data_IF_055985040062
#
_entry.id   IF_055985040062
#
_cell.length_a   1.000
_cell.length_b   1.000
_cell.length_c   1.000
_cell.angle_alpha   90.00
_cell.angle_beta   90.00
_cell.angle_gamma   90.00
#
_symmetry.space_group_name_H-M   'P 1'
#
loop_
_entity.id
_entity.type
_entity.pdbx_description
1 polymer ?
#
# COMPACT_ATOMS: atom_id res chain seq x y z
N UNK A 1 -9.39 7.94 -5.20
CA UNK A 1 -8.29 8.35 -5.46
C UNK A 1 -7.65 8.73 -3.91
N UNK A 2 -6.46 8.53 -3.98
CA UNK A 2 -5.91 9.26 -2.19
C UNK A 2 -4.28 9.77 -3.17
N UNK A 3 -4.02 10.92 -3.09
CA UNK A 3 -2.85 11.53 -3.27
C UNK A 3 -1.99 11.92 -2.20
N UNK A 4 -1.09 10.95 -1.89
CA UNK A 4 -0.08 10.88 -0.54
C UNK A 4 0.48 12.09 -0.47
N UNK A 5 0.77 12.85 -1.69
CA UNK A 5 1.67 14.35 -1.69
C UNK A 5 1.02 15.26 -0.92
N UNK A 6 -0.80 15.54 -1.46
CA UNK A 6 -1.80 16.40 -1.04
C UNK A 6 -2.17 16.61 0.38
N UNK A 7 -1.57 15.22 0.90
CA UNK A 7 -2.00 15.04 2.22
C UNK A 7 -1.15 15.36 3.51
N UNK A 8 -1.27 15.96 4.50
CA UNK A 8 -0.13 16.14 5.71
C UNK A 8 -0.64 14.29 6.59
N UNK A 9 0.05 13.79 5.48
CA UNK A 9 0.32 12.15 6.72
C UNK A 9 1.32 12.33 7.24
N UNK A 10 1.01 12.33 8.85
CA UNK A 10 2.42 12.41 9.65
C UNK A 10 2.85 11.39 10.26
N UNK A 11 3.60 11.14 10.19
CA UNK A 11 4.33 9.10 11.41
C UNK A 11 3.78 9.06 12.58
N UNK A 12 3.48 8.24 12.90
CA UNK A 12 2.63 7.49 14.12
C UNK A 12 3.65 7.88 15.24
N UNK A 13 3.38 8.60 16.33
CA UNK A 13 3.96 8.84 17.42
C UNK A 13 3.03 8.17 18.85
N UNK A 14 3.91 8.57 19.76
CA UNK A 14 3.30 7.74 20.94
C UNK A 14 1.70 8.29 21.38
N UNK A 15 1.57 9.56 21.00
CA UNK A 15 0.16 10.35 21.49
C UNK A 15 -0.66 10.19 20.18
N UNK A 16 -0.15 10.09 18.93
CA UNK A 16 -1.49 9.47 18.08
C UNK A 16 -2.34 8.19 18.65
N UNK A 17 -0.95 6.74 18.70
CA UNK A 17 -1.07 5.70 18.94
C UNK A 17 -2.20 5.74 20.04
N UNK A 18 -1.87 6.49 21.23
CA UNK A 18 -2.93 6.47 22.27
C UNK A 18 -4.04 6.99 22.11
N UNK A 19 -4.19 8.28 21.09
CA UNK A 19 -4.98 8.71 21.18
C UNK A 19 -6.31 8.18 19.96
N UNK A 20 -5.39 7.23 19.22
CA UNK A 20 -5.97 6.01 18.51
C UNK A 20 -6.71 4.84 19.13
N UNK A 21 -5.98 4.17 20.57
CA UNK A 21 -6.28 3.61 21.29
C UNK A 21 -7.71 3.40 21.81
N UNK A 22 -7.80 5.35 22.45
CA UNK A 22 -8.63 5.52 23.31
C UNK A 22 -10.03 5.46 22.10
N UNK A 23 -10.11 5.53 20.99
CA UNK A 23 -11.45 5.63 20.06
C UNK A 23 -11.65 4.38 20.00
N UNK A 24 -10.71 3.41 19.55
CA UNK A 24 -10.89 2.24 19.15
C UNK A 24 -11.70 1.41 20.55
N UNK A 25 -10.96 1.51 21.87
CA UNK A 25 -11.96 0.91 23.16
C UNK A 25 -13.11 1.74 23.44
N UNK A 26 -13.50 2.90 22.73
CA UNK A 26 -14.89 3.35 22.67
C UNK A 26 -15.65 3.20 21.76
N UNK A 27 -15.36 2.27 20.76
CA UNK A 27 -16.07 2.00 19.18
C UNK A 27 -16.38 3.24 18.60
N UNK A 28 -15.76 4.11 18.55
CA UNK A 28 -15.70 5.48 18.04
C UNK A 28 -14.66 5.28 16.49
N UNK A 29 -15.70 4.66 15.40
CA UNK A 29 -14.69 4.37 14.05
C UNK A 29 -15.14 5.42 13.13
N UNK A 30 -15.80 6.32 13.51
CA UNK A 30 -16.07 8.11 12.76
C UNK A 30 -14.71 9.08 12.76
N UNK A 31 -14.11 8.69 13.76
CA UNK A 31 -13.07 9.81 13.81
C UNK A 31 -12.33 10.04 12.23
N UNK A 32 -11.72 11.47 12.84
CA UNK A 32 -11.01 11.99 11.00
C UNK A 32 -9.33 10.51 10.89
N UNK A 33 -8.98 10.58 12.11
CA UNK A 33 -8.00 9.92 12.16
C UNK A 33 -8.64 8.29 11.20
N UNK A 34 -9.19 7.82 11.16
CA UNK A 34 -9.61 6.41 11.18
C UNK A 34 -9.94 6.01 9.66
N UNK A 35 -10.20 7.51 8.88
CA UNK A 35 -11.03 7.52 7.56
C UNK A 35 -9.85 7.13 6.61
N UNK A 36 -9.07 6.85 6.70
CA UNK A 36 -7.98 6.39 5.42
C UNK A 36 -8.23 4.80 5.49
N UNK A 37 -8.22 4.32 6.89
CA UNK A 37 -8.13 2.87 7.66
C UNK A 37 -9.63 2.21 6.51
N UNK A 38 -10.38 2.90 7.22
CA UNK A 38 -12.37 2.13 6.77
C UNK A 38 -12.25 2.92 4.76
N UNK A 39 -11.55 3.56 4.11
CA UNK A 39 -11.46 3.62 2.70
C UNK A 39 -10.66 2.54 2.33
N UNK A 40 -9.27 2.39 2.70
CA UNK A 40 -8.48 1.08 2.38
C UNK A 40 -9.13 -0.18 2.58
N UNK A 41 -9.69 -0.76 3.63
CA UNK A 41 -10.29 -1.83 3.88
C UNK A 41 -11.60 -1.92 2.83
N UNK A 42 -12.40 -0.83 2.70
CA UNK A 42 -13.86 -0.95 1.84
C UNK A 42 -13.37 -0.88 0.55
N UNK A 43 -12.03 -0.85 0.18
CA UNK A 43 -11.96 -0.68 -1.50
C UNK A 43 -12.03 -2.21 -1.88
N UNK A 44 -12.92 -2.40 -3.00
CA UNK A 44 -12.83 -3.89 -3.99
C UNK A 44 -11.81 -3.97 -4.84
N UNK A 45 -10.53 -2.88 -4.85
CA UNK A 45 -9.28 -2.96 -5.34
C UNK A 45 -8.49 -1.95 -5.05
N UNK A 46 -7.32 -2.44 -4.88
CA UNK A 46 -6.38 -1.69 -4.41
C UNK A 46 -5.36 -1.65 -5.49
N UNK A 47 -5.22 -0.15 -5.50
CA UNK A 47 -3.84 0.08 -6.97
C UNK A 47 -2.78 1.24 -5.78
N UNK A 48 -1.47 0.55 -5.94
CA UNK A 48 -0.63 1.87 -5.10
C UNK A 48 0.18 1.80 -6.57
N UNK A 49 0.06 3.35 -6.65
CA UNK A 49 1.47 3.67 -7.69
C UNK A 49 2.19 4.26 -6.30
N UNK A 50 3.47 4.31 -7.07
CA UNK A 50 4.72 4.67 -6.42
C UNK A 50 5.68 4.75 -7.06
N UNK A 51 6.84 6.17 -7.05
CA UNK A 51 8.18 5.64 -7.46
C UNK A 51 9.36 4.86 -6.73
N UNK A 52 10.05 4.38 -7.54
CA UNK A 52 10.97 3.71 -7.12
C UNK A 52 12.19 4.26 -6.16
N UNK A 53 12.20 4.66 -4.88
CA UNK A 53 13.48 5.35 -4.46
C UNK A 53 14.47 4.71 -3.59
N UNK A 54 15.53 4.95 -3.12
CA UNK A 54 16.92 4.06 -2.51
C UNK A 54 16.61 2.76 -2.24
N UNK A 55 16.30 1.93 -3.32
CA UNK A 55 15.45 0.61 -3.35
C UNK A 55 14.28 0.45 -2.62
N UNK A 56 13.33 1.21 -2.59
CA UNK A 56 11.60 1.18 -2.11
C UNK A 56 11.20 2.32 -2.58
N UNK A 57 10.21 2.55 -1.75
CA UNK A 57 9.00 3.44 -2.07
C UNK A 57 9.20 4.78 -0.76
N UNK A 58 8.48 6.13 -1.33
CA UNK A 58 8.56 6.84 -0.79
C UNK A 58 8.01 6.73 0.74
N UNK A 59 8.83 7.47 1.46
CA UNK A 59 9.27 7.47 3.24
C UNK A 59 7.13 7.69 3.27
N UNK A 60 6.35 8.64 2.39
CA UNK A 60 4.88 9.00 2.74
C UNK A 60 4.00 7.80 2.79
N UNK A 61 4.63 6.64 1.61
CA UNK A 61 3.63 5.36 1.58
C UNK A 61 3.84 4.87 2.61
N UNK A 62 4.94 4.70 2.96
CA UNK A 62 5.14 3.89 4.82
C UNK A 62 4.73 4.97 5.75
N UNK A 63 4.72 5.64 5.83
CA UNK A 63 3.57 6.52 7.05
C UNK A 63 1.97 6.03 6.64
N UNK A 64 1.83 6.39 4.93
CA UNK A 64 0.45 6.02 5.21
C UNK A 64 0.21 4.07 5.35
N UNK A 65 1.10 3.50 5.33
CA UNK A 65 0.65 2.47 5.33
C UNK A 65 0.39 1.85 7.32
N UNK A 66 1.49 2.68 7.72
CA UNK A 66 0.96 2.81 9.33
C UNK A 66 -0.30 3.60 9.76
N UNK A 67 -0.43 4.10 9.21
CA UNK A 67 -1.89 4.86 9.17
C UNK A 67 -3.29 4.42 9.25
N UNK A 68 -2.92 3.14 7.81
CA UNK A 68 -4.07 2.94 7.70
C UNK A 68 -4.00 1.12 8.42
N UNK A 69 -2.98 0.69 9.21
CA UNK A 69 -2.73 -0.42 9.88
C UNK A 69 -3.66 -0.30 10.88
N UNK A 70 -5.22 -0.54 11.00
CA UNK A 70 -5.66 -0.07 12.24
C UNK A 70 -6.56 -1.49 12.52
N UNK A 71 -6.12 -2.20 13.65
CA UNK A 71 -6.98 -3.29 14.12
C UNK A 71 -8.42 -2.89 14.64
N UNK A 72 -8.77 -4.16 13.60
CA UNK A 72 -10.44 -4.16 13.78
C UNK A 72 -10.83 -3.64 12.55
N UNK A 73 -10.28 -3.02 11.70
CA UNK A 73 -10.49 -2.16 10.88
C UNK A 73 -9.97 -3.08 9.40
N UNK A 74 -8.68 -3.31 9.46
CA UNK A 74 -7.80 -3.88 8.45
C UNK A 74 -7.33 -5.33 8.68
N UNK A 75 -6.83 -5.85 9.86
CA UNK A 75 -7.22 -6.86 10.45
C UNK A 75 -7.28 -6.97 11.80
N UNK A 76 -8.07 -8.19 12.50
CA UNK A 76 -8.00 -8.89 14.13
C UNK A 76 -7.61 -9.56 14.09
N UNK A 77 -7.24 -10.13 15.35
CA UNK A 77 -6.80 -11.53 15.70
C UNK A 77 -8.54 -12.39 16.14
N UNK A 78 -8.56 -13.43 15.66
CA UNK A 78 -9.42 -14.25 16.01
C UNK A 78 -9.11 -14.75 17.48
N UNK A 79 -10.09 -15.59 17.87
CA UNK A 79 -9.92 -16.52 19.29
C UNK A 79 -9.08 -17.62 19.19
N UNK A 80 -8.32 -17.85 17.85
CA UNK A 80 -7.44 -18.98 17.88
C UNK A 80 -5.91 -18.14 17.99
N UNK A 81 -6.36 -16.53 18.47
CA UNK A 81 -5.12 -15.63 18.26
C UNK A 81 -4.04 -15.47 17.07
N UNK A 82 -4.80 -16.14 15.77
CA UNK A 82 -4.23 -15.72 14.70
C UNK A 82 -5.09 -14.78 14.09
N UNK A 83 -3.71 -14.39 13.17
CA UNK A 83 -4.20 -12.30 12.54
C UNK A 83 -5.07 -12.52 11.54
N UNK A 84 -6.38 -12.45 10.89
CA UNK A 84 -6.83 -12.43 9.99
C UNK A 84 -7.34 -10.68 9.16
N UNK A 85 -7.09 -11.02 8.04
CA UNK A 85 -7.56 -9.51 7.38
C UNK A 85 -8.60 -9.17 7.30
N UNK A 86 -9.15 -8.24 6.91
CA UNK A 86 -10.26 -7.96 7.13
C UNK A 86 -10.73 -6.96 5.95
N UNK A 87 -9.87 -6.76 4.73
CA UNK A 87 -9.92 -5.81 3.71
C UNK A 87 -10.73 -6.10 2.93
N UNK A 88 -11.70 -5.76 2.11
CA UNK A 88 -12.75 -6.28 1.08
C UNK A 88 -12.04 -6.81 -0.13
N UNK A 89 -10.83 -5.91 -0.66
CA UNK A 89 -10.10 -5.90 -1.77
C UNK A 89 -9.71 -7.80 -2.15
N UNK A 90 -9.96 -7.75 -3.34
CA UNK A 90 -9.40 -9.32 -3.77
C UNK A 90 -7.99 -9.64 -4.39
N UNK A 91 -7.93 -7.98 -4.91
CA UNK A 91 -6.88 -7.79 -5.94
C UNK A 91 -6.36 -6.95 -5.53
N UNK A 92 -4.81 -6.48 -5.72
CA UNK A 92 -3.91 -5.28 -5.02
C UNK A 92 -2.76 -5.37 -6.13
N UNK A 93 -3.00 -4.17 -6.94
CA UNK A 93 -1.82 -3.89 -7.55
C UNK A 93 -0.66 -3.00 -7.36
N UNK A 94 0.52 -2.93 -7.34
CA UNK A 94 1.41 -2.52 -7.55
C UNK A 94 2.60 -1.48 -8.58
N UNK A 95 2.11 -0.37 -8.96
CA UNK A 95 2.61 0.11 -9.96
C UNK A 95 3.89 0.75 -9.45
N UNK A 96 5.00 0.65 -10.46
CA UNK A 96 6.15 1.28 -10.37
C UNK A 96 6.96 1.83 -11.21
N UNK A 97 7.67 2.85 -11.33
CA UNK A 97 8.94 3.11 -12.04
C UNK A 97 10.34 3.40 -11.87
N UNK A 98 11.24 2.81 -12.45
CA UNK A 98 12.37 2.67 -11.78
C UNK A 98 13.62 3.65 -12.84
N UNK A 99 14.29 4.42 -12.83
CA UNK A 99 15.42 4.57 -13.67
C UNK A 99 16.48 3.74 -13.93
N UNK A 100 16.97 2.96 -13.17
CA UNK A 100 18.03 1.88 -12.79
C UNK A 100 17.59 0.59 -12.90
N UNK A 101 17.93 -0.98 -12.78
CA UNK A 101 17.50 -1.91 -12.48
C UNK A 101 16.56 -1.85 -11.35
N UNK A 102 15.82 -2.71 -11.34
CA UNK A 102 14.29 -2.51 -9.88
C UNK A 102 14.57 -3.83 -9.30
N UNK A 103 14.59 -3.76 -8.05
CA UNK A 103 14.75 -4.73 -6.96
C UNK A 103 13.45 -4.93 -6.06
N UNK A 104 12.31 -5.76 -6.62
CA UNK A 104 11.36 -5.70 -5.93
C UNK A 104 11.13 -5.84 -4.58
N UNK A 105 12.06 -6.90 -3.61
CA UNK A 105 11.85 -6.93 -2.05
C UNK A 105 11.82 -5.75 -1.30
N UNK A 106 12.20 -5.46 -0.99
CA UNK A 106 11.95 -4.10 -0.02
C UNK A 106 10.60 -3.27 -0.44
N UNK A 107 10.42 -3.02 -1.66
CA UNK A 107 9.15 -2.82 -2.54
C UNK A 107 7.90 -3.22 -2.27
N UNK A 108 7.23 -3.64 -3.66
CA UNK A 108 6.69 -4.85 -4.19
C UNK A 108 6.53 -5.88 -2.96
N UNK A 109 7.78 -6.61 -2.55
CA UNK A 109 7.70 -7.86 -1.77
C UNK A 109 7.70 -7.25 -0.11
N UNK A 110 7.79 -6.23 -0.48
CA UNK A 110 7.09 -5.65 1.20
C UNK A 110 5.48 -5.88 1.18
N UNK A 111 4.91 -4.93 0.45
CA UNK A 111 3.40 -3.98 0.29
C UNK A 111 2.82 -6.27 -0.23
N UNK A 112 3.58 -6.45 -0.86
CA UNK A 112 2.44 -8.27 -1.17
C UNK A 112 2.48 -9.02 -0.20
N UNK A 113 3.98 -8.68 0.96
CA UNK A 113 3.33 -9.60 2.14
C UNK A 113 2.64 -8.99 2.89
N UNK A 114 2.46 -7.39 3.34
CA UNK A 114 0.93 -7.36 4.10
C UNK A 114 -0.48 -7.73 3.13
N UNK A 115 -0.57 -7.38 1.99
CA UNK A 115 -1.60 -7.70 1.44
C UNK A 115 -2.15 -9.58 1.63
N UNK A 116 -1.04 -10.52 1.85
CA UNK A 116 -1.52 -11.89 1.84
C UNK A 116 -1.60 -11.90 3.21
N UNK A 117 -0.48 -11.03 4.12
CA UNK A 117 -0.56 -12.20 5.12
C UNK A 117 -1.40 -11.14 6.28
N UNK A 118 -1.44 -10.00 5.88
CA UNK A 118 -2.04 -8.73 6.88
C UNK A 118 -3.38 -8.53 6.74
N UNK A 119 -3.70 -8.16 5.73
CA UNK A 119 -5.04 -7.55 5.11
C UNK A 119 -5.77 -8.73 4.20
N UNK A 120 -5.36 -9.89 3.88
CA UNK A 120 -6.87 -11.02 4.06
C UNK A 120 -7.00 -11.11 2.26
N UNK A 121 -5.96 -10.32 1.76
CA UNK A 121 -5.76 -9.73 -0.09
C UNK A 121 -5.50 -10.89 -0.77
N UNK A 122 -6.23 -11.76 -1.39
CA UNK A 122 -5.47 -12.91 -1.90
C UNK A 122 -4.62 -13.15 -3.04
N UNK A 123 -4.29 -11.87 -3.78
CA UNK A 123 -4.04 -11.62 -5.51
C UNK A 123 -3.57 -10.13 -5.13
N UNK A 124 -2.33 -10.33 -5.45
CA UNK A 124 -1.12 -9.16 -5.28
C UNK A 124 -0.11 -9.18 -6.59
N UNK A 125 -0.56 -8.05 -7.18
CA UNK A 125 0.59 -8.05 -8.64
C UNK A 125 1.70 -7.32 -8.80
N UNK A 126 2.63 -6.62 -9.55
CA UNK A 126 3.50 -6.25 -9.55
C UNK A 126 3.60 -5.42 -11.29
N UNK A 127 3.34 -4.25 -11.41
CA UNK A 127 3.53 -3.87 -13.02
C UNK A 127 4.67 -2.18 -12.47
N UNK A 128 5.56 -3.44 -13.67
CA UNK A 128 7.10 -1.94 -13.46
C UNK A 128 7.44 -1.93 -14.48
N UNK A 129 8.43 -0.64 -15.28
CA UNK A 129 9.43 -0.39 -15.91
C UNK A 129 10.21 -0.05 -15.26
N UNK A 130 11.78 -0.69 -15.76
CA UNK A 130 12.85 -0.18 -15.45
C UNK A 130 13.77 0.42 -16.36
N UNK A 131 15.00 0.54 -15.97
CA UNK A 131 15.96 1.27 -16.85
C UNK A 131 15.24 2.71 -17.95
N UNK A 132 14.61 3.45 -16.94
CA UNK A 132 14.04 4.87 -17.51
C UNK A 132 15.04 5.86 -18.19
N UNK A 133 16.12 5.55 -17.15
CA UNK A 133 17.31 6.78 -17.07
C UNK A 133 18.57 6.43 -17.68
N UNK A 134 18.58 5.21 -18.33
CA UNK A 134 19.86 4.46 -19.14
C UNK A 134 19.92 5.03 -20.37
N UNK A 135 21.41 5.78 -20.40
CA UNK A 135 21.26 6.30 -21.85
C UNK A 135 21.62 5.44 -22.47
N UNK A 136 20.78 5.30 -24.25
CA UNK A 136 20.46 4.81 -25.61
C UNK A 136 19.37 4.40 -25.19
N UNK A 137 18.68 4.30 -24.40
CA UNK A 137 17.48 3.37 -23.57
C UNK A 137 16.42 4.74 -24.41
N UNK A 138 14.66 3.72 -24.70
CA UNK A 138 13.76 4.75 -25.38
C UNK A 138 12.49 4.46 -24.31
N UNK A 139 12.42 5.47 -22.94
CA UNK A 139 11.26 5.43 -22.18
C UNK A 139 10.37 5.25 -22.79
N UNK A 140 9.45 5.85 -23.78
CA UNK A 140 8.23 5.62 -24.05
C UNK A 140 7.97 4.16 -24.52
N UNK A 141 9.04 3.25 -25.36
CA UNK A 141 8.74 1.76 -25.62
C UNK A 141 8.75 1.01 -24.70
N UNK A 142 9.58 1.56 -23.34
CA UNK A 142 9.61 1.02 -22.00
C UNK A 142 8.10 0.77 -21.47
N UNK A 143 7.70 2.24 -21.42
CA UNK A 143 6.58 2.29 -20.79
C UNK A 143 5.38 1.25 -21.75
N UNK A 144 5.14 1.92 -22.99
CA UNK A 144 4.23 1.01 -23.97
C UNK A 144 4.40 -0.37 -23.34
N UNK A 145 5.39 -1.05 -23.23
CA UNK A 145 5.47 -2.68 -23.15
C UNK A 145 4.94 -2.86 -21.31
N UNK A 146 5.48 -2.33 -20.70
CA UNK A 146 4.94 -2.42 -19.75
C UNK A 146 3.31 -2.10 -19.60
N UNK A 147 2.31 -1.14 -20.31
CA UNK A 147 1.13 -0.88 -20.65
C UNK A 147 0.46 -2.37 -20.93
N UNK A 148 0.95 -2.36 -22.01
CA UNK A 148 0.72 -3.85 -22.84
C UNK A 148 0.36 -4.88 -22.12
N UNK A 149 0.93 -5.43 -20.76
CA UNK A 149 1.02 -6.53 -20.03
C UNK A 149 -0.68 -6.25 -18.99
N UNK A 150 -0.54 -4.80 -18.79
CA UNK A 150 -2.22 -4.68 -17.92
C UNK A 150 -3.08 -5.44 -18.98
N UNK A 151 -2.80 -4.89 -20.60
CA UNK A 151 -3.94 -5.31 -21.24
C UNK A 151 -4.49 -6.88 -21.27
N UNK A 152 -3.57 -7.95 -20.66
CA UNK A 152 -4.03 -9.01 -21.12
C UNK A 152 -4.33 -9.51 -20.05
N UNK A 153 -4.65 -9.20 -19.20
CA UNK A 153 -5.05 -9.68 -17.59
C UNK A 153 -6.69 -9.31 -17.43
#
# INVERSE_FOLDING_TARGET
>A
EVALEELEIKPLNRERLNYRAALLAKGDFDDESICLAKQFANADVIVISAPYWDTSFPAVLKAYIENIYVMGIVAEYGADGVLHGLCKAKKLYYVTTAGGPYEPEYSYGYIRKLALSRFGIKDAKLIYAEYLDIEGNNPDEILQKAMEQIETE
#
